data_IF_691848691819
#
_entry.id   IF_691848691819
#
_cell.length_a   1.000
_cell.length_b   1.000
_cell.length_c   1.000
_cell.angle_alpha   90.00
_cell.angle_beta   90.00
_cell.angle_gamma   90.00
#
_symmetry.space_group_name_H-M   'P 1'
#
loop_
_entity.id
_entity.type
_entity.pdbx_description
1 polymer ?
#
# COMPACT_ATOMS: atom_id res chain seq x y z
N UNK A 1 -37.99 -34.66 -13.23
CA UNK A 1 -36.76 -34.08 -12.17
C UNK A 1 -35.18 -34.12 -12.70
N UNK A 2 -34.83 -35.51 -13.02
CA UNK A 2 -33.75 -35.65 -13.43
C UNK A 2 -33.24 -34.92 -14.34
N UNK A 3 -33.75 -34.96 -15.88
CA UNK A 3 -33.46 -33.96 -16.83
C UNK A 3 -33.21 -32.42 -17.13
N UNK A 4 -33.87 -31.89 -15.85
CA UNK A 4 -33.57 -30.50 -15.57
C UNK A 4 -31.81 -30.59 -14.74
N UNK A 5 -31.96 -31.42 -13.86
CA UNK A 5 -30.46 -31.64 -12.91
C UNK A 5 -29.62 -32.10 -13.71
N UNK A 6 -29.36 -32.66 -15.01
CA UNK A 6 -28.44 -32.84 -15.23
C UNK A 6 -28.05 -31.56 -16.92
N UNK A 7 -29.30 -30.75 -17.70
CA UNK A 7 -29.15 -29.99 -17.80
C UNK A 7 -28.37 -28.70 -17.63
N UNK A 8 -28.49 -28.41 -15.76
CA UNK A 8 -27.92 -27.53 -14.84
C UNK A 8 -26.49 -28.00 -14.50
N UNK A 9 -26.19 -29.42 -14.04
CA UNK A 9 -24.56 -29.75 -14.17
C UNK A 9 -24.12 -29.65 -15.44
N UNK A 10 -24.22 -29.74 -16.75
CA UNK A 10 -23.80 -29.85 -18.17
C UNK A 10 -23.68 -28.03 -17.99
N UNK A 11 -24.30 -27.43 -17.77
CA UNK A 11 -24.62 -25.63 -17.79
C UNK A 11 -23.18 -25.33 -16.83
N UNK A 12 -23.20 -25.70 -15.08
CA UNK A 12 -22.27 -25.73 -14.50
C UNK A 12 -20.93 -26.19 -14.83
N UNK A 13 -20.72 -27.36 -15.50
CA UNK A 13 -19.72 -28.02 -15.85
C UNK A 13 -18.85 -27.30 -17.08
N UNK A 14 -19.94 -26.88 -18.35
CA UNK A 14 -19.54 -25.42 -19.27
C UNK A 14 -18.93 -24.47 -18.51
N UNK A 15 -19.55 -23.79 -17.45
CA UNK A 15 -19.24 -22.37 -17.08
C UNK A 15 -17.26 -22.50 -16.43
N UNK A 16 -17.58 -23.74 -16.31
CA UNK A 16 -16.58 -24.78 -15.03
C UNK A 16 -14.95 -24.44 -16.25
N UNK A 17 -15.07 -24.99 -17.12
CA UNK A 17 -14.53 -24.67 -18.42
C UNK A 17 -13.84 -23.47 -18.54
N UNK A 18 -14.64 -22.64 -18.98
CA UNK A 18 -14.67 -21.45 -19.52
C UNK A 18 -13.80 -20.48 -18.12
N UNK A 19 -14.16 -20.77 -17.45
CA UNK A 19 -13.50 -20.19 -16.04
C UNK A 19 -12.16 -20.57 -16.02
N UNK A 20 -11.88 -21.51 -16.09
CA UNK A 20 -10.43 -22.34 -16.13
C UNK A 20 -9.77 -21.72 -17.50
N UNK A 21 -10.39 -21.33 -18.52
CA UNK A 21 -9.30 -21.48 -19.57
C UNK A 21 -9.33 -19.66 -19.56
N UNK A 22 -9.88 -18.67 -19.08
CA UNK A 22 -10.02 -17.43 -18.26
C UNK A 22 -8.89 -17.28 -17.49
N UNK A 23 -8.64 -18.23 -16.40
CA UNK A 23 -8.00 -18.07 -15.60
C UNK A 23 -6.41 -18.63 -16.19
N UNK A 24 -6.35 -19.61 -16.77
CA UNK A 24 -5.00 -20.10 -17.66
C UNK A 24 -4.29 -19.03 -18.59
N UNK A 25 -5.40 -18.22 -19.38
CA UNK A 25 -5.25 -17.29 -20.69
C UNK A 25 -4.66 -16.00 -19.45
N UNK A 26 -5.32 -15.82 -18.11
CA UNK A 26 -4.91 -14.51 -17.74
C UNK A 26 -3.68 -14.81 -17.15
N UNK A 27 -3.15 -15.67 -16.74
CA UNK A 27 -2.47 -16.40 -15.47
C UNK A 27 -0.65 -16.29 -16.68
N UNK A 28 -0.96 -16.63 -18.17
CA UNK A 28 0.18 -16.56 -18.97
C UNK A 28 0.43 -15.06 -19.32
N UNK A 29 -0.32 -14.33 -19.19
CA UNK A 29 -0.03 -12.98 -19.27
C UNK A 29 0.40 -11.93 -18.10
N UNK A 30 0.69 -12.52 -17.29
CA UNK A 30 1.41 -11.92 -15.76
C UNK A 30 2.79 -11.93 -16.22
N UNK A 31 3.12 -10.79 -16.69
CA UNK A 31 4.28 -10.47 -16.85
C UNK A 31 4.83 -10.25 -15.43
N UNK A 32 5.80 -11.17 -15.50
CA UNK A 32 6.26 -10.47 -13.03
C UNK A 32 6.89 -8.95 -13.55
N UNK A 33 6.55 -8.35 -12.39
CA UNK A 33 7.24 -6.87 -12.26
C UNK A 33 8.56 -7.10 -12.51
N UNK A 34 9.37 -6.22 -13.63
CA UNK A 34 10.37 -5.85 -13.73
C UNK A 34 11.18 -4.77 -12.57
N UNK A 35 11.43 -5.91 -11.77
CA UNK A 35 12.13 -5.93 -10.26
C UNK A 35 13.54 -5.62 -11.11
N UNK A 36 14.35 -4.38 -10.67
CA UNK A 36 15.40 -4.35 -11.09
C UNK A 36 16.26 -3.55 -11.98
N UNK A 37 15.88 -2.71 -12.80
CA UNK A 37 16.19 -1.91 -13.88
C UNK A 37 15.98 -0.50 -13.43
N UNK A 38 15.33 0.17 -12.35
CA UNK A 38 15.77 0.94 -12.00
C UNK A 38 17.55 1.25 -11.49
N UNK A 39 18.22 1.41 -13.04
CA UNK A 39 19.26 2.21 -12.42
C UNK A 39 19.63 3.01 -10.86
N UNK A 40 20.45 2.45 -10.14
CA UNK A 40 20.21 3.15 -8.88
C UNK A 40 20.37 5.13 -9.09
N UNK A 41 19.19 5.72 -9.57
CA UNK A 41 19.01 6.82 -9.66
C UNK A 41 20.17 7.51 -8.89
N UNK A 42 21.48 8.40 -9.19
CA UNK A 42 22.17 9.09 -8.20
C UNK A 42 21.37 10.03 -7.75
N UNK A 43 20.43 9.80 -6.22
CA UNK A 43 20.17 10.41 -5.73
C UNK A 43 20.78 12.01 -5.77
N UNK A 44 19.80 13.03 -6.36
CA UNK A 44 20.78 14.65 -6.75
C UNK A 44 20.89 15.19 -5.24
N UNK A 45 20.33 14.68 -4.31
CA UNK A 45 20.49 15.04 -2.55
C UNK A 45 21.47 13.76 -1.88
N UNK A 46 22.68 14.48 -1.26
CA UNK A 46 22.79 14.00 -0.23
C UNK A 46 22.21 13.53 1.24
N UNK A 47 22.06 12.20 1.29
CA UNK A 47 21.18 12.04 2.83
C UNK A 47 22.61 11.86 4.02
N UNK A 48 22.37 12.78 4.98
CA UNK A 48 22.91 12.60 6.43
C UNK A 48 22.49 11.20 7.29
N UNK A 49 23.42 10.28 6.89
CA UNK A 49 22.81 8.97 7.75
C UNK A 49 22.89 9.18 9.47
N UNK A 50 23.55 10.44 9.89
CA UNK A 50 23.54 10.66 11.49
C UNK A 50 21.83 11.29 11.52
N UNK A 51 21.67 11.89 11.12
CA UNK A 51 20.27 12.79 11.05
C UNK A 51 19.22 11.38 10.91
N UNK A 52 19.32 10.93 9.58
CA UNK A 52 18.66 9.73 9.39
C UNK A 52 18.45 8.97 10.51
N UNK A 53 19.39 8.35 11.67
CA UNK A 53 19.54 7.52 12.51
C UNK A 53 19.24 8.21 13.70
N UNK A 54 18.97 9.39 14.32
CA UNK A 54 18.36 10.40 15.09
C UNK A 54 17.08 10.39 14.86
N UNK A 55 16.71 10.55 13.34
CA UNK A 55 14.85 10.73 13.64
C UNK A 55 14.65 9.20 13.64
N UNK A 56 14.97 8.17 13.01
CA UNK A 56 14.78 7.11 13.24
C UNK A 56 14.63 6.20 14.94
N UNK A 57 15.73 6.89 15.75
CA UNK A 57 15.54 6.29 17.49
C UNK A 57 14.53 7.15 18.08
N UNK A 58 14.20 8.70 17.03
CA UNK A 58 13.07 9.46 17.59
C UNK A 58 11.54 8.50 17.45
N UNK A 59 11.66 8.19 16.42
CA UNK A 59 10.19 8.08 15.76
C UNK A 59 10.09 6.31 16.59
N UNK A 60 10.80 5.49 16.81
CA UNK A 60 10.78 4.27 17.73
C UNK A 60 10.47 4.41 18.87
N UNK A 61 10.62 5.54 19.81
CA UNK A 61 10.08 5.74 21.07
C UNK A 61 8.44 6.34 20.85
N UNK A 62 7.88 6.75 20.19
CA UNK A 62 6.58 6.31 19.73
C UNK A 62 6.01 4.88 19.78
N UNK A 63 5.44 4.55 21.14
CA UNK A 63 4.96 3.48 21.29
C UNK A 63 3.79 3.65 20.84
N UNK A 64 3.21 3.16 19.51
CA UNK A 64 2.19 2.98 18.44
C UNK A 64 1.71 1.28 17.99
N UNK A 65 1.98 0.57 19.49
CA UNK A 65 1.56 -0.65 19.70
C UNK A 65 0.28 -0.62 19.91
N UNK A 66 -0.67 -1.75 18.97
CA UNK A 66 -2.21 -1.82 18.85
C UNK A 66 -2.16 -3.09 19.67
N UNK A 67 -3.22 -3.28 20.71
CA UNK A 67 -3.87 -3.89 21.49
C UNK A 67 -5.15 -5.27 21.13
N UNK A 68 -5.13 -6.39 20.83
CA UNK A 68 -5.79 -7.22 20.57
C UNK A 68 -7.64 -6.61 20.65
N UNK A 69 -7.54 -5.58 21.97
CA UNK A 69 -9.03 -5.38 22.00
C UNK A 69 -8.50 -3.61 22.07
N UNK A 70 -9.27 -3.13 20.71
CA UNK A 70 -9.03 -1.64 20.49
C UNK A 70 -9.24 -0.67 21.38
N UNK A 71 -9.85 -0.93 22.41
CA UNK A 71 -10.34 -0.18 23.91
C UNK A 71 -8.93 0.10 24.23
N UNK A 72 -7.76 -0.69 24.44
CA UNK A 72 -7.42 -0.71 24.88
C UNK A 72 -5.76 -0.29 24.92
N UNK A 73 -5.79 -0.23 23.19
CA UNK A 73 -4.88 0.45 22.72
C UNK A 73 -4.83 2.07 22.91
N UNK A 74 -3.91 2.71 23.29
CA UNK A 74 -3.57 4.12 23.88
C UNK A 74 -2.84 4.98 22.27
N UNK A 75 -4.44 5.25 21.84
CA UNK A 75 -4.33 6.05 20.20
C UNK A 75 -3.92 7.05 20.19
N UNK A 76 -3.48 8.07 21.62
CA UNK A 76 -2.96 9.28 21.34
C UNK A 76 -2.04 8.96 21.20
N UNK A 77 -0.88 8.40 21.40
CA UNK A 77 0.35 8.64 20.54
C UNK A 77 0.35 7.82 18.91
N UNK A 78 -0.09 7.39 18.46
CA UNK A 78 -0.49 7.61 17.05
C UNK A 78 -0.50 9.06 16.72
N UNK A 79 -1.33 9.64 17.23
CA UNK A 79 -1.71 11.28 16.71
C UNK A 79 -0.18 11.77 17.02
N UNK A 80 0.17 11.57 18.09
CA UNK A 80 1.43 12.56 18.23
C UNK A 80 2.97 11.74 17.59
N UNK A 81 2.98 10.72 16.95
CA UNK A 81 3.75 10.05 16.08
C UNK A 81 3.21 11.05 14.78
N UNK A 82 2.01 11.19 14.30
CA UNK A 82 1.67 11.56 12.62
C UNK A 82 1.99 13.29 12.76
N UNK A 83 1.90 14.07 14.34
CA UNK A 83 2.29 15.68 14.16
C UNK A 83 3.67 15.60 14.59
N UNK A 84 4.01 14.49 15.35
CA UNK A 84 5.92 14.71 15.11
C UNK A 84 6.37 14.23 13.52
N UNK A 85 5.77 13.81 12.89
CA UNK A 85 6.25 13.08 11.07
C UNK A 85 5.99 14.49 10.47
N UNK A 86 4.91 15.71 10.93
CA UNK A 86 4.66 16.62 9.80
C UNK A 86 5.48 17.66 10.28
N UNK A 87 5.93 18.23 11.71
CA UNK A 87 6.99 18.65 12.34
C UNK A 87 8.69 18.49 11.45
N UNK A 88 8.96 17.06 11.55
CA UNK A 88 10.05 16.71 11.01
C UNK A 88 10.37 16.85 9.96
N UNK A 89 9.19 16.87 8.57
CA UNK A 89 9.32 16.74 7.39
C UNK A 89 8.17 18.33 6.82
N UNK A 90 8.26 18.80 7.06
CA UNK A 90 7.86 19.63 6.35
C UNK A 90 7.40 19.94 4.85
N UNK A 91 8.81 19.43 4.12
CA UNK A 91 8.81 20.05 2.93
C UNK A 91 8.12 18.65 2.36
N UNK A 92 7.81 17.33 2.65
CA UNK A 92 7.16 16.56 2.37
C UNK A 92 5.89 16.69 2.57
N UNK A 93 5.37 17.49 3.58
CA UNK A 93 4.13 17.61 3.93
C UNK A 93 3.21 18.82 3.17
N UNK A 94 4.41 19.62 3.03
CA UNK A 94 3.66 20.58 1.99
C UNK A 94 3.92 20.56 0.40
N UNK A 95 4.12 19.01 -0.19
CA UNK A 95 4.04 18.60 -1.31
C UNK A 95 3.15 17.66 -1.54
N UNK A 96 3.02 16.59 -0.78
CA UNK A 96 1.70 15.84 -0.51
C UNK A 96 0.54 16.29 -0.10
N UNK A 97 -0.63 15.55 -0.53
CA UNK A 97 -1.62 15.51 -0.50
C UNK A 97 -2.10 14.98 0.60
N UNK A 98 -2.26 15.51 1.91
CA UNK A 98 -2.40 14.47 3.12
C UNK A 98 -3.78 14.14 3.67
N UNK A 99 -4.31 13.43 4.03
CA UNK A 99 -5.87 12.92 4.31
C UNK A 99 -5.75 12.31 5.13
N UNK A 100 -6.22 12.64 6.49
CA UNK A 100 -6.68 11.78 7.65
C UNK A 100 -7.71 10.01 7.55
N UNK A 101 -7.66 9.11 7.16
CA UNK A 101 -8.19 8.35 7.25
C UNK A 101 -8.61 7.21 8.53
N UNK A 102 -9.68 7.57 8.97
CA UNK A 102 -10.68 7.24 10.25
C UNK A 102 -9.84 8.02 11.03
N UNK A 103 -9.52 8.06 12.18
CA UNK A 103 -9.01 8.94 13.73
C UNK A 103 -7.68 8.61 13.02
N UNK A 104 -6.77 7.60 13.05
CA UNK A 104 -5.27 7.09 13.25
C UNK A 104 -4.62 6.71 12.23
N UNK A 105 -5.26 6.90 11.12
CA UNK A 105 -4.62 6.48 9.88
C UNK A 105 -4.01 7.81 8.89
N UNK A 106 -2.87 7.86 8.11
CA UNK A 106 -3.10 8.78 6.99
C UNK A 106 -2.70 7.98 5.67
N UNK A 107 -3.60 8.74 4.60
CA UNK A 107 -3.23 8.87 2.80
C UNK A 107 -2.57 10.07 2.55
N UNK A 108 -1.14 9.72 2.36
CA UNK A 108 -0.16 11.24 1.45
C UNK A 108 -0.22 10.41 0.14
N UNK A 109 -0.67 11.49 -0.91
CA UNK A 109 -1.10 11.39 -1.84
C UNK A 109 0.08 12.32 -2.64
N UNK A 110 1.86 11.63 -3.30
CA UNK A 110 2.40 12.14 -4.01
C UNK A 110 2.27 12.46 -5.60
N UNK A 111 1.19 13.40 -6.04
CA UNK A 111 1.42 13.40 -7.41
C UNK A 111 2.39 13.52 -7.83
N UNK A 112 3.12 12.41 -8.83
CA UNK A 112 3.87 12.59 -9.83
C UNK A 112 3.94 13.62 -11.08
N UNK A 113 5.03 13.86 -11.49
CA UNK A 113 5.25 14.96 -13.04
C UNK A 113 4.48 14.43 -14.02
N UNK A 114 4.60 13.23 -14.32
CA UNK A 114 3.70 12.67 -15.55
C UNK A 114 2.90 11.92 -14.98
N UNK A 115 1.78 11.63 -15.39
CA UNK A 115 -0.14 11.38 -15.19
C UNK A 115 -0.21 10.20 -15.64
N UNK A 116 0.66 10.23 -17.00
CA UNK A 116 0.26 8.93 -17.82
C UNK A 116 1.46 7.44 -17.12
N UNK A 117 1.65 7.76 -15.88
CA UNK A 117 2.41 6.36 -15.11
C UNK A 117 1.36 5.62 -14.56
N UNK A 118 1.11 4.70 -14.22
CA UNK A 118 0.59 3.93 -12.82
C UNK A 118 1.41 4.17 -11.85
N UNK A 119 0.59 4.36 -10.57
CA UNK A 119 1.13 4.63 -9.37
C UNK A 119 1.89 3.54 -8.65
N UNK A 120 2.26 4.18 -7.87
CA UNK A 120 3.33 3.22 -7.05
C UNK A 120 2.71 3.79 -5.33
N UNK A 121 2.29 3.05 -4.64
CA UNK A 121 1.73 2.57 -2.99
C UNK A 121 2.85 1.72 -2.62
N UNK A 122 3.48 2.21 -1.60
CA UNK A 122 4.27 2.49 -0.06
C UNK A 122 3.62 1.33 1.24
#
# INVERSE_FOLDING_TARGET
MTKRILKLLGGLSGLLIILVGIIYFRTTQIKPPTAGQNKSAELPITVNANTVASHLAQAVRFKTVTQQNRADTDWEVFLQFQDWLKQTYPAFYDTVNSEQIDSYAQLNIWTGSDLSLDPIVF
#
